data_IF_917405519948
#
_entry.id   IF_917405519948
#
_cell.length_a   1.000
_cell.length_b   1.000
_cell.length_c   1.000
_cell.angle_alpha   90.00
_cell.angle_beta   90.00
_cell.angle_gamma   90.00
#
_symmetry.space_group_name_H-M   'P 1'
#
loop_
_entity.id
_entity.type
_entity.pdbx_description
1 polymer ?
#
# COMPACT_ATOMS: atom_id res chain seq x y z
N UNK A 1 -7.65 44.32 39.91
CA UNK A 1 -7.77 43.23 38.56
C UNK A 1 -8.84 42.73 38.09
N UNK A 2 -9.33 43.27 36.67
CA UNK A 2 -10.82 43.00 36.12
C UNK A 2 -10.81 41.33 35.37
N UNK A 3 -11.65 40.49 35.80
CA UNK A 3 -11.88 39.26 35.06
C UNK A 3 -11.86 39.12 33.87
N UNK A 4 -11.86 38.47 32.92
CA UNK A 4 -12.47 38.71 31.29
C UNK A 4 -13.82 38.19 31.36
N UNK A 5 -14.97 39.13 31.46
CA UNK A 5 -16.46 39.03 30.86
C UNK A 5 -16.23 37.88 29.69
N UNK A 6 -16.95 36.52 30.46
CA UNK A 6 -17.42 35.38 29.73
C UNK A 6 -18.55 36.09 28.80
N UNK A 7 -18.61 35.76 27.33
CA UNK A 7 -19.74 36.87 26.65
C UNK A 7 -21.10 35.35 26.35
N UNK A 8 -21.82 34.62 27.28
CA UNK A 8 -22.73 34.18 27.00
C UNK A 8 -23.41 34.74 25.86
N UNK A 9 -23.59 33.66 25.04
CA UNK A 9 -24.27 33.71 24.02
C UNK A 9 -25.76 33.56 23.82
N UNK A 10 -26.80 34.84 23.55
CA UNK A 10 -28.46 34.89 24.05
C UNK A 10 -28.65 34.10 22.75
N UNK A 11 -29.14 32.90 23.52
CA UNK A 11 -30.32 31.81 22.81
C UNK A 11 -30.03 30.36 23.60
N UNK A 12 -30.85 29.34 22.81
CA UNK A 12 -30.21 27.71 23.37
C UNK A 12 -28.74 27.63 22.56
N UNK A 13 -28.51 27.03 23.61
CA UNK A 13 -27.35 26.12 22.84
C UNK A 13 -27.67 25.18 21.52
N UNK A 14 -27.42 25.72 20.30
CA UNK A 14 -27.67 24.53 19.22
C UNK A 14 -27.20 23.37 19.11
N UNK A 15 -26.32 22.73 20.18
CA UNK A 15 -26.25 21.60 20.33
C UNK A 15 -26.96 20.91 21.49
N UNK A 16 -27.74 21.70 22.17
CA UNK A 16 -28.69 20.98 22.99
C UNK A 16 -29.48 19.97 23.10
N UNK A 17 -30.17 19.87 21.64
CA UNK A 17 -31.67 19.19 20.56
C UNK A 17 -30.69 17.42 20.77
N UNK A 18 -29.29 17.50 20.71
CA UNK A 18 -28.69 16.23 20.22
C UNK A 18 -27.67 15.74 21.28
N UNK A 19 -27.92 16.28 22.23
CA UNK A 19 -26.91 15.65 23.76
C UNK A 19 -27.09 14.47 23.88
N UNK A 20 -28.75 13.67 23.61
CA UNK A 20 -29.38 12.78 24.00
C UNK A 20 -28.53 11.77 23.31
N UNK A 21 -29.27 11.75 22.20
CA UNK A 21 -28.36 10.99 20.83
C UNK A 21 -27.08 10.85 20.71
N UNK A 22 -26.40 11.80 20.86
CA UNK A 22 -24.89 11.23 20.97
C UNK A 22 -24.52 10.95 21.94
N UNK A 23 -25.29 11.01 23.43
CA UNK A 23 -24.71 10.06 24.68
C UNK A 23 -24.88 8.93 24.60
N UNK A 24 -26.33 8.50 24.37
CA UNK A 24 -26.85 6.91 23.24
C UNK A 24 -25.48 6.33 22.82
N UNK A 25 -25.56 7.62 22.01
CA UNK A 25 -24.66 6.50 20.76
C UNK A 25 -23.45 6.27 21.16
N UNK A 26 -22.39 6.97 21.97
CA UNK A 26 -21.02 6.85 22.58
C UNK A 26 -21.34 6.02 23.60
N UNK A 27 -22.29 5.93 24.80
CA UNK A 27 -22.76 4.34 25.14
C UNK A 27 -22.79 3.23 24.21
N UNK A 28 -23.27 3.48 23.71
CA UNK A 28 -23.23 1.98 22.02
C UNK A 28 -22.08 2.21 22.31
N UNK A 29 -21.39 2.74 21.30
CA UNK A 29 -19.59 2.70 21.00
C UNK A 29 -19.38 3.73 21.20
N UNK A 30 -18.54 3.54 22.60
CA UNK A 30 -17.54 4.62 22.82
C UNK A 30 -16.12 4.90 22.20
N UNK A 31 -15.86 3.97 21.11
CA UNK A 31 -14.92 3.95 20.34
C UNK A 31 -15.60 4.20 18.84
N UNK A 32 -16.85 4.48 18.87
CA UNK A 32 -16.89 5.26 17.28
C UNK A 32 -15.91 6.21 16.85
N UNK A 33 -16.15 6.67 15.54
CA UNK A 33 -15.18 7.75 15.06
C UNK A 33 -16.24 9.13 15.28
N UNK A 34 -15.46 10.27 15.68
CA UNK A 34 -16.33 11.15 15.82
C UNK A 34 -16.95 11.78 14.51
N UNK A 35 -16.06 11.53 13.07
CA UNK A 35 -16.58 11.81 12.33
C UNK A 35 -17.95 11.12 11.94
N UNK A 36 -17.63 9.45 11.89
CA UNK A 36 -18.71 8.72 12.08
C UNK A 36 -19.94 8.92 12.58
N UNK A 37 -19.91 9.82 13.39
CA UNK A 37 -21.31 10.40 14.65
C UNK A 37 -21.28 11.69 13.76
N UNK A 38 -20.76 12.83 13.10
CA UNK A 38 -21.06 13.75 12.28
C UNK A 38 -21.77 13.74 11.44
N UNK A 39 -21.71 12.55 10.43
CA UNK A 39 -22.50 12.09 9.59
C UNK A 39 -23.85 11.47 10.01
N UNK A 40 -23.39 10.85 10.88
CA UNK A 40 -24.62 10.21 11.73
C UNK A 40 -25.67 11.36 12.18
N UNK A 41 -25.16 12.71 12.50
CA UNK A 41 -25.74 13.77 12.77
C UNK A 41 -26.49 14.81 11.45
N UNK A 42 -25.59 14.37 10.75
CA UNK A 42 -25.92 15.86 9.34
C UNK A 42 -27.61 15.10 8.65
N UNK A 43 -27.73 13.91 8.84
CA UNK A 43 -28.74 13.46 8.38
C UNK A 43 -29.95 13.93 9.29
N UNK A 44 -29.34 14.23 10.71
CA UNK A 44 -30.38 14.38 11.48
C UNK A 44 -30.35 15.80 11.96
N UNK A 45 -29.99 16.53 10.58
CA UNK A 45 -30.37 18.17 10.55
C UNK A 45 -29.39 19.20 11.61
N UNK A 46 -28.25 18.61 11.80
CA UNK A 46 -27.07 18.73 12.60
C UNK A 46 -26.38 20.16 12.25
N UNK A 47 -27.03 21.27 12.14
CA UNK A 47 -26.29 22.52 11.73
C UNK A 47 -25.11 23.38 12.25
N UNK A 48 -24.03 22.51 12.87
CA UNK A 48 -23.22 23.01 13.55
C UNK A 48 -21.69 22.12 12.72
N UNK A 49 -20.89 22.89 12.66
CA UNK A 49 -19.19 21.92 12.52
C UNK A 49 -18.60 21.09 13.20
N UNK A 50 -17.76 20.23 12.45
CA UNK A 50 -17.84 19.14 12.82
C UNK A 50 -16.53 19.45 14.07
N UNK A 51 -15.57 20.53 14.50
CA UNK A 51 -14.91 21.48 15.32
C UNK A 51 -16.00 21.92 16.74
N UNK A 52 -17.13 22.34 16.36
CA UNK A 52 -18.29 22.26 17.43
C UNK A 52 -18.64 21.10 18.19
N UNK A 53 -18.78 19.96 17.44
CA UNK A 53 -19.22 18.38 17.72
C UNK A 53 -18.10 18.16 18.56
N UNK A 54 -16.74 17.97 17.90
CA UNK A 54 -15.67 17.38 18.86
C UNK A 54 -15.54 18.42 20.06
N UNK A 55 -15.63 19.60 20.15
CA UNK A 55 -15.37 20.49 21.32
C UNK A 55 -16.99 20.06 21.95
N UNK A 56 -18.00 19.99 21.93
CA UNK A 56 -19.03 19.65 22.48
C UNK A 56 -19.41 18.38 23.22
N UNK A 57 -18.69 17.31 22.74
CA UNK A 57 -18.55 15.96 23.07
C UNK A 57 -17.52 15.89 24.38
N UNK A 58 -16.32 17.23 23.95
CA UNK A 58 -15.02 16.84 25.34
C UNK A 58 -15.44 18.11 26.54
N UNK A 59 -16.77 19.01 26.55
CA UNK A 59 -16.92 20.18 26.94
C UNK A 59 -17.85 19.53 28.13
N UNK A 60 -18.95 18.51 27.31
CA UNK A 60 -19.91 17.96 28.03
C UNK A 60 -19.36 16.78 28.39
N UNK A 61 -18.44 15.80 28.20
CA UNK A 61 -17.70 14.49 28.59
C UNK A 61 -18.98 13.37 27.81
N UNK A 62 -19.64 13.93 26.81
CA UNK A 62 -20.62 12.96 26.95
C UNK A 62 -19.84 11.40 25.95
N UNK A 63 -18.24 11.11 26.07
CA UNK A 63 -17.81 9.63 26.02
C UNK A 63 -17.84 9.06 26.82
N UNK A 64 -18.30 8.23 27.51
CA UNK A 64 -18.11 7.35 28.41
C UNK A 64 -17.14 6.34 28.42
N UNK A 65 -15.74 6.77 29.58
CA UNK A 65 -14.70 6.07 29.95
C UNK A 65 -14.74 3.90 29.27
N UNK A 66 -14.87 3.71 28.36
CA UNK A 66 -14.59 2.02 28.36
C UNK A 66 -14.02 1.67 29.06
N UNK A 67 -14.18 0.54 30.34
CA UNK A 67 -13.83 0.12 31.53
C UNK A 67 -12.46 -1.17 30.83
N UNK A 68 -13.13 -1.65 29.60
CA UNK A 68 -11.94 -2.32 29.03
C UNK A 68 -11.13 -1.92 28.73
N UNK A 69 -11.08 -0.60 27.68
CA UNK A 69 -9.80 -0.36 26.94
C UNK A 69 -9.23 0.91 28.08
N UNK A 70 -9.99 1.34 29.12
CA UNK A 70 -9.17 2.31 30.40
C UNK A 70 -8.15 1.26 30.85
N UNK A 71 -8.22 -0.23 30.92
CA UNK A 71 -7.61 -1.20 31.47
C UNK A 71 -6.05 -1.20 30.69
N UNK A 72 -6.12 -0.63 29.42
CA UNK A 72 -4.78 -0.88 28.70
C UNK A 72 -4.24 1.19 28.34
N UNK A 73 -5.06 1.47 29.15
CA UNK A 73 -4.93 2.90 28.74
C UNK A 73 -4.46 3.72 29.59
N UNK A 74 -4.62 3.34 30.90
CA UNK A 74 -4.71 3.95 32.39
C UNK A 74 -3.61 3.03 32.79
N UNK A 75 -3.03 2.00 32.62
CA UNK A 75 -1.75 1.63 33.14
C UNK A 75 -0.95 2.40 33.12
N UNK A 76 0.02 2.59 34.48
CA UNK A 76 0.99 3.41 34.24
C UNK A 76 2.14 3.36 33.75
N UNK A 77 2.30 3.91 32.06
CA UNK A 77 3.40 3.94 31.34
C UNK A 77 4.92 3.67 31.87
N UNK A 78 5.44 2.78 32.87
CA UNK A 78 6.71 3.28 32.93
C UNK A 78 7.45 3.65 31.78
N UNK A 79 7.82 5.20 32.05
CA UNK A 79 8.92 5.46 30.72
C UNK A 79 10.13 4.76 30.86
N UNK A 80 10.07 3.87 29.75
CA UNK A 80 11.54 3.31 29.40
C UNK A 80 12.23 3.72 29.27
N UNK A 81 13.71 4.19 30.26
CA UNK A 81 14.64 4.60 29.71
C UNK A 81 15.47 4.01 28.83
N UNK A 82 15.73 4.41 27.23
CA UNK A 82 16.28 3.50 26.63
C UNK A 82 17.75 4.54 25.94
N UNK A 83 18.62 3.82 26.65
CA UNK A 83 19.35 4.78 26.64
C UNK A 83 20.16 4.97 25.06
N UNK A 84 21.19 5.78 25.15
CA UNK A 84 21.47 5.67 23.53
C UNK A 84 22.68 4.34 22.76
N UNK A 85 21.72 4.11 21.72
CA UNK A 85 22.83 2.55 20.95
C UNK A 85 22.34 1.38 21.41
N UNK A 86 21.03 1.42 22.81
CA UNK A 86 20.80 0.15 23.31
C UNK A 86 19.37 -0.44 22.92
N UNK A 87 19.22 -0.12 21.83
CA UNK A 87 17.25 -0.73 21.28
C UNK A 87 17.15 0.25 19.71
N UNK A 88 17.19 -1.38 18.60
CA UNK A 88 16.28 -0.80 17.47
C UNK A 88 15.23 -2.14 17.75
N UNK A 89 13.80 -0.67 18.06
CA UNK A 89 12.92 -1.30 17.62
C UNK A 89 12.21 -1.76 15.92
N UNK A 90 11.68 -3.09 15.79
CA UNK A 90 11.77 -3.01 14.32
C UNK A 90 9.83 -3.85 14.55
N UNK A 91 9.74 -3.60 13.04
CA UNK A 91 8.40 -4.23 12.95
C UNK A 91 7.94 -3.73 11.08
N UNK A 92 6.87 -4.64 11.22
CA UNK A 92 6.00 -4.72 9.92
C UNK A 92 5.36 -3.68 9.76
N UNK A 93 4.78 -3.35 8.37
CA UNK A 93 3.92 -2.32 8.24
C UNK A 93 3.53 -2.85 6.75
N UNK A 94 2.00 -3.40 6.71
CA UNK A 94 1.51 -3.61 5.89
C UNK A 94 0.58 -2.32 5.51
N UNK A 95 1.30 -2.38 3.95
CA UNK A 95 0.35 -1.45 2.81
C UNK A 95 -0.22 -1.38 1.82
N UNK A 96 -1.90 -1.23 2.00
CA UNK A 96 -3.18 -1.54 1.11
C UNK A 96 -2.56 -0.62 -0.41
N UNK A 97 -2.95 -1.64 -1.44
CA UNK A 97 -3.44 -0.84 -2.18
C UNK A 97 -2.16 -0.11 -2.81
N UNK A 98 -0.88 -1.19 -3.11
CA UNK A 98 0.05 -0.51 -4.02
C UNK A 98 -0.11 -0.26 -5.38
N UNK A 99 0.72 0.73 -6.33
CA UNK A 99 0.48 0.79 -7.46
C UNK A 99 0.47 -0.54 -8.04
N UNK A 100 -0.13 -0.54 -9.67
CA UNK A 100 -0.34 -1.99 -9.79
C UNK A 100 0.59 -2.63 -10.87
N UNK A 101 1.50 -1.45 -11.41
CA UNK A 101 2.79 -1.23 -11.75
C UNK A 101 3.95 -1.88 -11.32
N UNK A 102 4.02 -2.85 -10.34
CA UNK A 102 4.50 -3.26 -8.90
C UNK A 102 4.61 -4.97 -9.27
N UNK A 103 3.57 -5.06 -8.90
CA UNK A 103 2.76 -6.72 -9.24
C UNK A 103 2.82 -6.74 -7.81
N UNK A 104 3.07 -6.50 -7.04
CA UNK A 104 2.89 -6.99 -5.42
C UNK A 104 1.88 -7.57 -4.96
N UNK A 105 0.86 -7.58 -5.73
CA UNK A 105 -1.17 -7.99 -5.14
C UNK A 105 -1.83 -6.83 -4.59
N UNK A 106 -2.19 -7.08 -3.48
CA UNK A 106 -2.98 -5.85 -2.49
C UNK A 106 -2.32 -5.35 -1.91
N UNK A 107 -1.02 -5.74 -1.38
CA UNK A 107 -0.35 -5.34 -0.20
C UNK A 107 1.34 -5.05 -0.10
N UNK A 108 1.73 -4.19 -0.16
CA UNK A 108 2.99 -4.08 -0.05
C UNK A 108 3.52 -3.90 1.70
N UNK A 109 4.76 -4.75 1.59
CA UNK A 109 5.18 -4.49 2.95
C UNK A 109 6.20 -3.82 3.57
N UNK A 110 6.57 -2.96 4.49
CA UNK A 110 7.26 -1.87 4.96
C UNK A 110 8.10 -2.62 6.24
N UNK A 111 9.22 -2.93 6.47
CA UNK A 111 9.94 -3.10 7.00
C UNK A 111 10.09 -1.86 7.63
N UNK A 112 10.04 -1.74 8.96
CA UNK A 112 10.63 0.09 9.70
C UNK A 112 11.71 -0.79 10.65
N UNK A 113 12.82 -0.20 11.39
CA UNK A 113 13.80 -0.16 11.79
C UNK A 113 13.48 1.66 12.44
N UNK A 114 13.82 1.78 13.87
CA UNK A 114 14.00 2.90 14.36
C UNK A 114 14.88 2.58 15.85
N UNK A 115 15.57 3.58 16.03
CA UNK A 115 16.68 3.64 17.01
C UNK A 115 16.10 4.31 18.26
N UNK A 116 15.82 3.55 19.47
CA UNK A 116 14.34 3.72 20.44
C UNK A 116 14.54 5.24 21.32
N UNK A 117 15.96 5.20 21.31
CA UNK A 117 16.41 6.48 22.29
C UNK A 117 16.24 7.96 21.51
N UNK A 118 16.73 7.82 20.10
CA UNK A 118 16.49 9.31 19.51
C UNK A 118 15.51 9.46 18.49
N UNK A 119 15.03 8.01 18.11
CA UNK A 119 13.77 7.95 17.53
C UNK A 119 14.21 8.55 15.90
N UNK A 120 15.23 7.96 15.64
CA UNK A 120 15.78 8.09 14.02
C UNK A 120 14.76 7.07 13.61
N UNK A 121 14.74 6.67 11.90
CA UNK A 121 14.01 5.48 11.93
C UNK A 121 14.30 5.35 10.05
N UNK A 122 14.23 4.55 9.38
CA UNK A 122 14.50 4.06 7.97
C UNK A 122 13.81 2.63 8.26
N UNK A 123 13.37 2.72 6.65
CA UNK A 123 12.53 1.02 6.12
C UNK A 123 12.68 0.87 4.91
N UNK A 124 12.46 -0.31 4.61
CA UNK A 124 12.23 -0.93 3.38
C UNK A 124 10.73 -1.53 2.94
N UNK A 125 10.88 -0.89 1.61
CA UNK A 125 9.78 -1.08 1.00
C UNK A 125 10.17 -3.05 0.24
N UNK A 126 9.05 -3.89 0.33
CA UNK A 126 9.40 -5.22 -0.22
C UNK A 126 8.07 -5.89 -0.57
N UNK A 127 8.27 -6.95 -1.91
CA UNK A 127 6.99 -7.56 -1.85
C UNK A 127 6.63 -9.10 -0.79
N UNK A 128 7.59 -9.02 0.46
CA UNK A 128 7.22 -10.29 0.99
C UNK A 128 7.75 -10.27 2.57
N UNK A 129 7.07 -10.77 3.64
CA UNK A 129 7.63 -10.36 4.97
C UNK A 129 8.41 -11.48 4.97
N UNK A 130 8.97 -12.72 4.48
CA UNK A 130 9.41 -14.18 4.42
C UNK A 130 10.81 -13.26 5.15
N UNK A 131 11.72 -14.65 6.19
CA UNK A 131 12.84 -14.48 6.40
C UNK A 131 13.86 -13.88 5.62
N UNK A 132 14.17 -14.35 4.12
CA UNK A 132 15.15 -13.68 3.50
C UNK A 132 14.67 -12.18 2.82
N UNK A 133 13.52 -11.16 3.11
CA UNK A 133 13.56 -10.40 2.69
C UNK A 133 13.13 -9.61 3.88
N UNK A 134 13.06 -9.89 5.06
CA UNK A 134 13.21 -9.56 6.66
C UNK A 134 14.76 -9.12 6.52
N UNK A 135 15.87 -10.01 6.74
CA UNK A 135 17.33 -10.44 6.76
C UNK A 135 17.80 -9.53 5.53
N UNK A 136 17.53 -9.32 4.42
CA UNK A 136 17.95 -8.19 3.89
C UNK A 136 17.55 -6.98 3.62
N UNK A 137 16.07 -6.78 4.64
CA UNK A 137 15.36 -5.08 4.86
C UNK A 137 16.36 -4.85 6.44
N UNK A 138 17.14 -5.96 7.30
CA UNK A 138 17.78 -5.56 8.91
C UNK A 138 19.00 -5.18 8.73
N UNK A 139 19.84 -5.82 7.08
CA UNK A 139 21.03 -5.14 6.52
C UNK A 139 20.78 -3.53 6.51
N UNK A 140 20.00 -3.39 5.19
CA UNK A 140 19.68 -1.71 4.91
C UNK A 140 19.31 -1.36 5.91
N UNK A 141 18.71 -1.46 6.52
CA UNK A 141 17.68 -0.16 7.24
C UNK A 141 19.08 0.19 8.11
N UNK A 142 19.65 -0.98 9.06
CA UNK A 142 20.78 -0.93 9.99
C UNK A 142 21.84 0.32 9.23
N UNK A 143 22.47 -0.41 8.06
CA UNK A 143 23.23 0.85 7.38
C UNK A 143 22.66 2.19 7.20
N UNK A 144 21.56 2.01 6.93
CA UNK A 144 20.54 3.41 6.65
C UNK A 144 20.32 4.71 7.94
N UNK A 145 20.25 3.63 9.13
CA UNK A 145 20.16 4.32 10.60
C UNK A 145 21.83 4.54 10.97
N UNK A 146 23.06 4.01 10.69
CA UNK A 146 24.50 4.26 10.67
C UNK A 146 25.22 3.30 11.68
N UNK A 147 24.10 1.70 11.94
CA UNK A 147 25.12 1.37 13.11
C UNK A 147 24.03 0.16 13.48
N UNK A 148 24.71 -0.84 14.13
CA UNK A 148 23.68 -1.30 14.96
C UNK A 148 23.68 -0.95 16.64
N UNK A 149 22.62 -1.19 17.29
CA UNK A 149 22.12 -1.30 18.67
C UNK A 149 22.53 -2.53 19.32
N UNK A 150 22.57 -2.29 20.50
CA UNK A 150 23.37 -3.66 21.51
C UNK A 150 21.82 -4.68 21.15
N UNK A 151 20.52 -4.02 21.42
CA UNK A 151 19.48 -4.91 21.71
C UNK A 151 18.70 -4.69 20.17
N UNK A 152 18.27 -5.91 19.22
CA UNK A 152 17.05 -5.54 18.75
C UNK A 152 15.84 -6.48 19.24
N UNK A 153 15.02 -5.01 19.32
CA UNK A 153 13.63 -5.72 20.06
C UNK A 153 12.80 -6.16 18.56
N UNK A 154 11.52 -7.29 18.64
CA UNK A 154 10.80 -7.74 17.31
C UNK A 154 9.62 -7.99 18.19
N UNK A 155 8.72 -8.17 17.58
CA UNK A 155 7.27 -8.79 17.94
C UNK A 155 7.23 -9.95 17.80
N UNK A 156 6.54 -10.73 18.06
CA UNK A 156 5.87 -12.41 18.29
C UNK A 156 5.73 -12.84 16.50
N UNK A 157 7.02 -12.12 15.47
CA UNK A 157 6.83 -12.79 14.32
C UNK A 157 7.80 -14.45 13.87
N UNK A 158 6.83 -14.90 12.86
CA UNK A 158 7.41 -16.23 13.13
C UNK A 158 9.00 -16.53 12.54
N UNK A 159 8.97 -15.08 11.61
CA UNK A 159 10.57 -14.98 10.89
C UNK A 159 11.27 -15.11 11.70
N UNK A 160 10.83 -14.21 13.38
CA UNK A 160 11.96 -14.46 14.06
C UNK A 160 12.22 -15.31 15.59
N UNK A 161 10.90 -15.51 15.92
CA UNK A 161 10.99 -16.45 17.01
C UNK A 161 9.70 -17.47 16.95
N UNK A 162 9.70 -18.84 17.31
CA UNK A 162 8.09 -19.52 17.51
C UNK A 162 7.49 -18.48 18.02
N UNK A 163 5.74 -18.45 17.89
CA UNK A 163 5.06 -17.07 18.15
C UNK A 163 4.77 -18.15 19.42
N UNK A 164 4.89 -18.74 19.70
CA UNK A 164 4.32 -19.45 20.92
C UNK A 164 4.94 -19.23 22.24
N UNK A 165 6.10 -19.74 21.90
CA UNK A 165 6.71 -19.92 23.17
C UNK A 165 7.16 -18.37 23.21
N UNK A 166 7.95 -18.10 22.46
CA UNK A 166 8.74 -16.85 22.19
C UNK A 166 9.96 -16.45 21.83
N UNK A 167 10.95 -18.18 21.92
CA UNK A 167 12.03 -18.46 21.74
C UNK A 167 12.64 -18.21 19.79
N UNK A 168 13.64 -17.60 20.13
CA UNK A 168 14.24 -17.09 18.72
C UNK A 168 14.54 -18.43 17.92
N UNK A 169 14.16 -18.06 16.88
CA UNK A 169 14.14 -19.79 15.61
C UNK A 169 15.81 -19.96 15.50
N UNK A 170 16.07 -20.72 14.94
CA UNK A 170 17.50 -21.54 15.23
C UNK A 170 17.95 -21.14 13.63
N UNK A 171 17.45 -20.56 12.55
CA UNK A 171 17.94 -19.81 11.64
C UNK A 171 17.97 -18.54 11.75
N UNK A 172 17.19 -17.58 12.32
CA UNK A 172 17.22 -16.11 13.13
C UNK A 172 18.82 -16.13 13.91
N UNK A 173 18.83 -17.39 15.00
CA UNK A 173 19.61 -16.88 15.77
C UNK A 173 21.29 -16.70 15.14
N UNK A 174 21.21 -17.24 14.05
CA UNK A 174 22.67 -17.04 13.30
C UNK A 174 22.82 -15.94 12.69
N UNK A 175 21.75 -14.91 12.10
CA UNK A 175 21.63 -13.67 11.89
C UNK A 175 21.66 -12.66 13.21
N UNK A 176 21.67 -13.19 13.94
CA UNK A 176 21.63 -12.87 15.64
C UNK A 176 23.39 -12.26 15.80
N UNK A 177 23.93 -13.41 15.58
CA UNK A 177 25.19 -13.89 15.97
C UNK A 177 26.26 -13.26 14.97
N UNK A 178 25.78 -13.22 13.56
CA UNK A 178 26.75 -12.66 12.78
C UNK A 178 26.35 -10.89 12.83
N UNK A 179 25.15 -10.17 13.03
CA UNK A 179 25.42 -8.89 13.67
C UNK A 179 25.44 -8.36 14.49
N UNK A 180 26.03 -9.52 15.97
CA UNK A 180 26.54 -9.12 17.05
C UNK A 180 25.57 -8.73 18.14
N UNK A 181 24.19 -8.71 18.04
CA UNK A 181 23.10 -8.20 18.14
C UNK A 181 22.07 -9.25 19.35
N UNK A 182 21.94 -9.08 20.37
CA UNK A 182 20.59 -9.45 21.24
C UNK A 182 19.26 -9.04 20.87
N UNK A 183 18.77 -10.58 20.76
CA UNK A 183 17.25 -10.45 20.27
C UNK A 183 16.25 -10.30 21.52
N UNK A 184 15.64 -9.54 21.46
CA UNK A 184 14.30 -9.26 22.94
C UNK A 184 12.96 -9.49 22.11
N UNK A 185 12.09 -10.64 22.08
CA UNK A 185 10.69 -10.72 21.97
C UNK A 185 9.73 -9.78 22.60
N UNK A 186 8.69 -9.28 22.36
CA UNK A 186 7.82 -8.52 22.73
C UNK A 186 6.84 -9.88 23.97
N UNK A 187 6.88 -9.16 24.99
CA UNK A 187 5.86 -10.44 26.05
C UNK A 187 4.54 -9.73 25.22
N UNK A 188 3.64 -11.22 25.61
CA UNK A 188 2.05 -10.64 25.11
C UNK A 188 1.53 -9.72 25.63
N UNK A 189 0.55 -9.08 25.17
CA UNK A 189 -0.03 -8.09 25.75
C UNK A 189 0.84 -7.25 26.04
N UNK A 190 1.55 -6.98 25.77
CA UNK A 190 3.05 -5.29 26.47
C UNK A 190 3.33 -4.77 25.27
N UNK A 191 2.43 -4.37 24.42
CA UNK A 191 2.61 -3.43 23.16
C UNK A 191 3.89 -1.88 23.61
N UNK A 192 2.80 -1.39 24.63
CA UNK A 192 3.46 -0.47 25.33
C UNK A 192 5.15 0.10 24.65
N UNK A 193 5.55 -1.26 25.03
CA UNK A 193 7.42 -1.08 24.76
C UNK A 193 7.64 -1.04 23.48
N UNK A 194 7.01 -0.89 22.63
CA UNK A 194 7.04 -0.37 21.35
C UNK A 194 6.73 1.27 20.51
N UNK A 195 6.50 1.97 21.42
CA UNK A 195 5.78 2.91 21.11
C UNK A 195 6.67 3.69 20.26
N UNK A 196 7.62 3.70 19.90
CA UNK A 196 8.77 4.53 18.78
C UNK A 196 8.54 4.37 17.60
N UNK A 197 8.44 3.17 16.73
CA UNK A 197 8.57 2.40 16.16
C UNK A 197 6.94 2.26 15.58
N UNK A 198 5.36 2.28 16.44
CA UNK A 198 4.29 2.66 16.35
C UNK A 198 3.90 4.05 15.90
N UNK A 199 4.60 4.55 16.42
CA UNK A 199 4.37 6.06 16.00
C UNK A 199 5.16 6.39 14.50
N UNK A 200 6.06 5.71 14.50
CA UNK A 200 6.80 5.86 13.34
C UNK A 200 6.03 5.52 11.76
N UNK A 201 5.47 4.23 11.95
CA UNK A 201 4.54 2.98 11.28
C UNK A 201 3.21 4.44 10.80
N UNK A 202 2.97 4.86 11.72
CA UNK A 202 1.04 5.60 11.93
C UNK A 202 2.21 6.76 10.61
N UNK A 203 3.22 7.52 11.19
CA UNK A 203 3.18 8.72 10.37
C UNK A 203 3.68 8.62 8.95
N UNK A 204 3.89 7.13 8.65
CA UNK A 204 4.81 6.54 7.55
C UNK A 204 3.22 6.39 6.51
N UNK A 205 2.48 5.58 7.55
CA UNK A 205 0.78 5.23 6.74
C UNK A 205 0.28 6.62 6.53
N UNK A 206 0.03 7.32 7.64
CA UNK A 206 -0.59 8.40 6.94
C UNK A 206 -0.04 9.70 6.30
N UNK A 207 0.92 10.03 6.50
CA UNK A 207 1.92 11.05 5.54
C UNK A 207 3.06 11.02 4.91
N UNK A 208 3.38 9.58 4.28
CA UNK A 208 3.64 8.85 3.19
C UNK A 208 2.96 8.28 2.35
N UNK A 209 2.70 7.42 2.60
CA UNK A 209 1.72 5.48 1.68
C UNK A 209 0.77 6.86 0.70
N UNK A 210 -0.47 7.58 1.88
CA UNK A 210 -1.28 8.60 1.55
C UNK A 210 -1.23 9.46 0.37
N UNK A 211 0.49 9.41 0.56
CA UNK A 211 0.51 10.85 -0.78
C UNK A 211 1.62 10.51 -1.57
N UNK A 212 1.79 9.03 -1.94
CA UNK A 212 2.73 8.29 -2.73
C UNK A 212 2.00 8.70 -3.83
N UNK A 213 2.58 9.00 -5.75
CA UNK A 213 1.68 8.85 -6.66
C UNK A 213 2.09 7.42 -7.45
N UNK A 214 1.38 7.19 -8.18
CA UNK A 214 0.90 5.95 -8.56
C UNK A 214 1.72 5.39 -9.77
N UNK A 215 2.08 6.63 -10.87
CA UNK A 215 3.55 6.28 -11.61
C UNK A 215 4.78 6.23 -11.32
N UNK A 216 5.15 6.04 -9.80
CA UNK A 216 6.46 5.82 -9.42
C UNK A 216 6.55 4.22 -9.30
N UNK A 217 7.79 3.81 -9.54
CA UNK A 217 8.54 2.28 -9.34
C UNK A 217 8.65 2.07 -7.63
N UNK A 218 8.69 1.21 -7.58
CA UNK A 218 8.92 0.90 -6.15
C UNK A 218 10.48 1.27 -5.45
N UNK A 219 11.04 0.91 -6.81
CA UNK A 219 12.62 2.05 -6.84
C UNK A 219 12.41 3.31 -6.46
N UNK A 220 11.62 4.15 -7.40
CA UNK A 220 11.64 5.45 -7.23
C UNK A 220 10.59 5.61 -5.18
N UNK A 221 10.10 5.02 -4.89
CA UNK A 221 8.96 5.50 -4.08
C UNK A 221 9.92 4.82 -2.90
N UNK A 222 11.10 3.95 -2.73
CA UNK A 222 12.06 3.65 -1.81
C UNK A 222 12.80 5.12 -1.28
N UNK A 223 13.10 5.67 -2.74
CA UNK A 223 14.36 6.42 -2.87
C UNK A 223 13.15 7.92 -2.29
N UNK A 224 11.90 8.08 -2.58
CA UNK A 224 10.62 8.65 -1.96
C UNK A 224 11.09 8.59 -0.06
N UNK A 225 10.89 7.25 -0.26
CA UNK A 225 10.76 6.81 1.57
C UNK A 225 12.26 7.22 2.52
N UNK A 226 12.93 7.31 1.54
CA UNK A 226 14.45 7.55 2.25
C UNK A 226 14.73 8.98 2.63
N UNK A 227 14.50 9.74 1.56
CA UNK A 227 14.25 10.99 0.99
C UNK A 227 12.80 11.91 2.52
N UNK A 228 12.29 11.01 2.37
CA UNK A 228 10.94 11.71 3.55
C UNK A 228 11.34 11.28 5.14
N UNK A 229 12.43 10.29 5.31
CA UNK A 229 12.79 9.75 6.74
C UNK A 229 13.72 10.98 6.88
N UNK A 230 14.41 11.28 5.88
CA UNK A 230 15.75 12.14 6.44
C UNK A 230 15.09 13.86 6.18
N UNK A 231 13.78 13.88 5.45
CA UNK A 231 13.40 15.64 5.49
C UNK A 231 12.10 16.00 6.78
N UNK A 232 11.81 14.53 7.19
CA UNK A 232 10.21 14.81 7.86
C UNK A 232 10.65 14.09 9.36
N UNK A 233 11.17 12.59 9.16
CA UNK A 233 11.89 12.11 10.40
C UNK A 233 12.79 12.95 11.04
N UNK A 234 14.17 13.03 10.74
CA UNK A 234 15.69 13.33 10.96
C UNK A 234 15.45 14.89 11.11
N UNK A 235 14.71 15.51 10.33
CA UNK A 235 14.76 17.21 11.27
C UNK A 235 13.70 17.57 12.27
N UNK A 236 13.04 16.32 12.91
CA UNK A 236 12.10 16.89 14.28
C UNK A 236 12.27 17.05 15.34
N UNK A 237 12.20 18.07 15.74
CA UNK A 237 12.67 18.93 17.10
C UNK A 237 12.27 17.49 18.57
N UNK A 238 12.71 17.54 19.49
CA UNK A 238 12.62 16.10 20.54
C UNK A 238 12.88 16.85 21.57
N UNK A 239 12.57 16.94 22.91
CA UNK A 239 13.55 16.88 23.95
C UNK A 239 14.24 16.76 24.43
N UNK A 240 15.43 17.26 25.16
CA UNK A 240 17.01 16.45 25.39
C UNK A 240 17.18 16.84 27.31
N UNK A 241 18.16 16.39 27.56
CA UNK A 241 18.34 16.87 28.75
C UNK A 241 19.24 18.56 28.53
N UNK A 242 19.66 18.74 27.51
CA UNK A 242 20.31 20.11 26.88
C UNK A 242 19.32 20.97 26.55
N UNK A 243 17.84 20.93 26.66
CA UNK A 243 16.96 21.21 25.74
C UNK A 243 16.17 20.86 24.71
N UNK A 244 16.17 21.34 23.62
CA UNK A 244 15.60 20.82 22.17
C UNK A 244 16.83 20.62 21.01
N UNK A 245 16.82 19.24 20.82
CA UNK A 245 17.44 19.03 19.84
C UNK A 245 16.89 18.28 18.39
N UNK A 246 17.43 18.12 17.21
CA UNK A 246 16.79 17.61 16.28
C UNK A 246 17.05 15.93 16.17
N UNK A 247 16.13 15.01 16.04
CA UNK A 247 16.31 13.58 15.99
C UNK A 247 18.10 13.43 15.06
N UNK A 248 18.41 13.86 14.38
CA UNK A 248 19.67 13.63 13.62
C UNK A 248 20.75 14.07 14.44
N UNK A 249 20.73 15.21 15.24
CA UNK A 249 21.83 15.53 15.98
C UNK A 249 21.84 14.30 17.59
N UNK A 250 20.93 14.13 17.64
CA UNK A 250 20.67 12.87 18.76
C UNK A 250 21.13 11.52 18.56
N UNK A 251 20.92 10.97 16.91
CA UNK A 251 21.22 9.78 16.76
C UNK A 251 22.70 9.94 16.27
N UNK A 252 23.44 11.07 15.97
CA UNK A 252 24.71 11.10 15.66
C UNK A 252 25.75 10.86 16.99
N UNK A 253 25.31 10.78 18.14
CA UNK A 253 25.46 10.83 19.50
C UNK A 253 25.37 9.63 20.19
N UNK A 254 24.49 8.70 19.49
CA UNK A 254 24.43 7.15 19.87
C UNK A 254 26.02 6.39 19.44
N UNK A 255 26.04 5.40 20.63
CA UNK A 255 27.48 4.98 19.91
C UNK A 255 26.99 3.44 19.52
N UNK A 256 26.26 3.57 18.44
CA UNK A 256 26.28 2.73 17.43
C UNK A 256 27.49 1.36 17.17
N UNK A 257 27.35 0.18 17.60
CA UNK A 257 28.38 -0.33 16.61
C UNK A 257 28.49 -0.18 14.80
N UNK A 258 29.36 -0.56 14.51
CA UNK A 258 29.91 -0.79 13.01
C UNK A 258 28.94 -2.21 12.52
N UNK A 259 28.40 -1.90 11.04
CA UNK A 259 27.08 -2.99 10.59
C UNK A 259 28.36 -3.89 9.57
N UNK A 260 28.72 -5.13 9.97
CA UNK A 260 30.16 -6.15 9.41
C UNK A 260 29.81 -5.49 7.83
N UNK A 261 31.31 -5.71 7.59
CA UNK A 261 31.49 -5.39 5.68
C UNK A 261 30.45 -6.14 5.10
N UNK A 262 30.07 -7.74 5.42
CA UNK A 262 29.47 -8.38 4.28
C UNK A 262 28.04 -8.39 4.94
N UNK A 263 27.01 -8.33 4.21
CA UNK A 263 25.61 -8.73 5.01
C UNK A 263 25.82 -10.62 5.29
N UNK A 264 24.45 -10.62 5.86
CA UNK A 264 24.15 -12.28 6.17
C UNK A 264 23.89 -12.63 5.23
N UNK A 265 24.34 -14.02 4.44
CA UNK A 265 24.39 -14.53 3.61
C UNK A 265 23.04 -15.49 3.14
N UNK A 266 22.11 -14.82 3.03
CA UNK A 266 20.88 -15.01 2.68
C UNK A 266 20.10 -14.63 0.79
N UNK A 267 19.54 -15.88 0.32
CA UNK A 267 19.09 -16.04 -1.20
C UNK A 267 17.44 -15.28 -0.90
N UNK A 268 17.16 -13.79 -1.49
CA UNK A 268 16.31 -13.40 -1.71
C UNK A 268 15.48 -14.18 -3.10
N UNK A 269 14.35 -14.25 -3.27
CA UNK A 269 13.68 -15.36 -4.36
C UNK A 269 12.68 -14.52 -4.48
N UNK A 270 12.20 -13.95 -5.72
CA UNK A 270 11.19 -13.66 -5.93
C UNK A 270 10.25 -14.02 -7.78
N UNK A 271 9.44 -14.68 -7.43
CA UNK A 271 8.60 -15.03 -8.48
C UNK A 271 8.01 -13.95 -9.94
N UNK A 272 8.49 -14.11 -11.10
CA UNK A 272 8.59 -12.90 -12.36
C UNK A 272 7.78 -13.80 -13.27
N UNK A 273 7.06 -12.99 -13.89
CA UNK A 273 6.82 -13.42 -15.51
C UNK A 273 7.75 -12.62 -16.31
N UNK A 274 8.77 -13.83 -17.32
CA UNK A 274 9.53 -12.74 -18.51
C UNK A 274 8.50 -12.51 -19.62
N UNK A 275 8.11 -11.50 -20.41
CA UNK A 275 7.95 -10.79 -21.33
C UNK A 275 7.91 -11.53 -22.86
N UNK A 276 7.13 -11.29 -23.58
CA UNK A 276 7.40 -11.57 -24.69
C UNK A 276 8.22 -11.24 -25.67
N UNK A 277 8.94 -10.45 -25.20
CA UNK A 277 10.83 -10.50 -25.64
C UNK A 277 11.56 -11.13 -24.76
N UNK A 278 11.33 -11.88 -24.38
CA UNK A 278 12.27 -13.05 -23.20
C UNK A 278 13.20 -11.76 -22.14
N UNK A 279 12.42 -11.02 -21.33
CA UNK A 279 13.19 -10.13 -21.03
C UNK A 279 12.25 -10.41 -19.46
N UNK A 280 13.11 -10.36 -18.60
CA UNK A 280 12.38 -10.72 -16.98
C UNK A 280 12.80 -8.89 -16.29
N UNK A 281 11.67 -8.33 -15.66
CA UNK A 281 11.85 -7.43 -14.76
C UNK A 281 12.46 -7.48 -13.50
N UNK A 282 12.82 -7.04 -12.70
CA UNK A 282 13.43 -7.17 -11.75
C UNK A 282 14.64 -5.66 -11.42
N UNK A 283 13.94 -5.32 -10.00
CA UNK A 283 14.60 -4.05 -9.15
C UNK A 283 15.08 -3.24 -10.29
N UNK A 284 13.66 -2.82 -10.88
CA UNK A 284 13.57 -1.73 -12.12
C UNK A 284 14.55 -1.44 -13.16
N UNK A 285 15.05 -2.53 -13.14
CA UNK A 285 16.07 -3.13 -14.38
C UNK A 285 15.14 -4.30 -15.46
N UNK A 286 15.86 -4.77 -16.57
CA UNK A 286 15.88 -5.86 -17.57
C UNK A 286 16.25 -6.84 -17.90
N UNK A 287 16.44 -8.01 -17.43
CA UNK A 287 17.15 -8.99 -17.58
C UNK A 287 16.72 -9.79 -18.89
N UNK A 288 17.41 -10.00 -19.74
CA UNK A 288 17.14 -11.88 -20.64
C UNK A 288 17.42 -12.92 -20.46
N UNK A 289 16.29 -13.81 -20.77
CA UNK A 289 16.47 -14.90 -20.78
C UNK A 289 16.14 -15.58 -22.23
N UNK A 290 16.22 -17.05 -22.38
CA UNK A 290 15.87 -17.73 -23.73
C UNK A 290 14.40 -17.61 -24.20
N UNK A 291 14.38 -17.44 -25.61
CA UNK A 291 12.86 -17.02 -25.80
C UNK A 291 12.30 -18.15 -25.53
N UNK A 292 12.63 -19.45 -25.44
CA UNK A 292 11.50 -20.79 -24.94
C UNK A 292 10.82 -20.09 -23.87
N UNK A 293 11.11 -19.09 -23.10
CA UNK A 293 10.84 -18.83 -21.69
C UNK A 293 9.67 -17.36 -21.72
N UNK A 294 9.34 -16.76 -22.98
CA UNK A 294 8.77 -15.98 -23.40
C UNK A 294 7.37 -16.07 -22.78
N UNK A 295 6.72 -15.10 -21.87
CA UNK A 295 5.56 -15.36 -21.32
C UNK A 295 5.26 -16.52 -20.45
N UNK A 296 6.35 -17.03 -20.02
CA UNK A 296 6.65 -17.92 -18.72
C UNK A 296 7.00 -17.53 -17.13
N UNK A 297 6.24 -18.27 -16.60
CA UNK A 297 6.80 -18.11 -14.81
C UNK A 297 8.42 -18.09 -14.60
N UNK A 298 8.99 -17.24 -14.16
CA UNK A 298 10.38 -18.02 -13.59
C UNK A 298 10.60 -17.40 -12.16
N UNK A 299 11.65 -17.73 -11.58
CA UNK A 299 12.03 -17.60 -10.53
C UNK A 299 13.42 -16.51 -10.23
N UNK A 300 13.59 -15.00 -9.84
CA UNK A 300 14.60 -14.24 -10.08
C UNK A 300 15.27 -14.43 -8.55
N UNK A 301 16.37 -15.32 -8.32
CA UNK A 301 16.81 -15.15 -7.25
C UNK A 301 18.23 -14.44 -6.86
N UNK A 302 19.04 -14.12 -5.85
CA UNK A 302 20.04 -13.25 -5.30
C UNK A 302 20.58 -13.58 -4.37
N UNK A 303 21.83 -13.70 -3.71
CA UNK A 303 22.46 -13.42 -2.36
C UNK A 303 22.44 -12.27 -2.07
N UNK A 304 22.09 -11.94 -1.17
CA UNK A 304 21.95 -9.87 -0.42
C UNK A 304 24.07 -9.72 -0.54
N UNK A 305 24.16 -8.48 -1.16
CA UNK A 305 25.20 -8.08 -1.35
C UNK A 305 25.88 -8.72 -2.13
N UNK A 306 25.41 -10.00 -3.32
CA UNK A 306 26.38 -10.29 -4.50
C UNK A 306 25.63 -9.57 -6.07
N UNK A 307 26.72 -9.79 -6.59
CA UNK A 307 27.08 -8.69 -7.87
C UNK A 307 26.15 -9.37 -8.67
N UNK A 308 25.72 -10.62 -8.85
CA UNK A 308 24.78 -11.59 -9.54
C UNK A 308 23.63 -11.69 -9.18
N UNK A 309 22.33 -11.81 -10.39
CA UNK A 309 21.24 -12.65 -10.50
C UNK A 309 21.39 -14.27 -10.76
N UNK A 310 20.77 -14.80 -10.16
CA UNK A 310 20.60 -16.50 -10.98
C UNK A 310 18.71 -16.40 -11.13
N UNK A 311 18.54 -16.34 -12.60
CA UNK A 311 17.19 -17.20 -13.19
C UNK A 311 16.85 -18.42 -13.68
N UNK A 312 15.90 -18.95 -12.42
CA UNK A 312 15.54 -20.11 -12.96
C UNK A 312 14.45 -20.84 -13.53
N UNK A 313 13.72 -21.53 -14.10
CA UNK A 313 12.33 -22.23 -14.33
C UNK A 313 11.64 -22.39 -12.87
N UNK A 314 10.40 -22.76 -13.25
CA UNK A 314 9.25 -23.06 -12.27
C UNK A 314 9.90 -24.42 -11.71
N UNK A 315 10.89 -24.95 -12.14
CA UNK A 315 11.15 -26.23 -11.87
C UNK A 315 12.64 -26.25 -10.79
N UNK A 316 13.09 -25.33 -10.68
CA UNK A 316 14.26 -24.44 -10.12
C UNK A 316 15.66 -25.07 -10.54
N UNK A 317 15.57 -25.22 -12.21
CA UNK A 317 16.61 -24.99 -12.88
C UNK A 317 17.17 -23.56 -13.19
N UNK A 318 18.31 -23.11 -12.97
CA UNK A 318 18.68 -22.15 -12.98
C UNK A 318 19.25 -21.80 -14.29
N UNK A 319 18.70 -21.05 -15.53
CA UNK A 319 18.36 -20.47 -16.70
C UNK A 319 19.04 -20.09 -17.65
N UNK A 320 19.65 -18.56 -16.24
CA UNK A 320 20.81 -17.71 -16.65
C UNK A 320 20.57 -16.84 -15.71
N UNK A 321 22.25 -16.48 -16.03
CA UNK A 321 23.17 -15.90 -14.80
C UNK A 321 23.45 -14.69 -15.15
N UNK A 322 23.27 -12.91 -14.73
CA UNK A 322 23.47 -12.02 -15.40
C UNK A 322 24.52 -11.07 -14.25
N UNK A 323 24.96 -10.25 -14.00
CA UNK A 323 25.52 -9.33 -13.24
C UNK A 323 24.60 -8.33 -13.05
N UNK A 324 24.02 -8.33 -11.80
CA UNK A 324 23.24 -7.44 -11.37
C UNK A 324 23.56 -5.86 -11.82
N UNK A 325 22.29 -5.23 -12.43
CA UNK A 325 22.61 -3.83 -12.32
C UNK A 325 21.49 -2.67 -10.99
N UNK A 326 22.49 -1.84 -10.90
CA UNK A 326 21.99 -1.30 -9.60
C UNK A 326 20.18 -0.56 -9.67
N UNK A 327 19.84 -0.82 -8.73
CA UNK A 327 18.22 -0.24 -8.85
C UNK A 327 17.60 0.84 -9.50
N UNK A 328 16.62 0.72 -10.06
CA UNK A 328 16.27 1.14 -10.43
C UNK A 328 16.59 2.32 -12.03
N UNK A 329 17.70 1.63 -12.73
CA UNK A 329 18.45 2.24 -13.47
C UNK A 329 17.52 1.98 -14.71
N UNK A 330 16.64 1.47 -14.92
CA UNK A 330 15.86 1.32 -16.38
C UNK A 330 16.77 0.34 -17.34
N UNK A 331 17.89 -0.31 -16.93
CA UNK A 331 18.92 -0.92 -18.09
C UNK A 331 17.88 -1.86 -18.49
N UNK A 332 18.70 -2.72 -19.71
CA UNK A 332 18.60 -3.54 -20.38
C UNK A 332 19.72 -4.71 -20.24
N UNK A 333 20.17 -5.58 -19.50
CA UNK A 333 21.27 -6.41 -19.83
C UNK A 333 20.78 -7.45 -20.36
N UNK A 334 21.73 -7.90 -21.68
CA UNK A 334 21.32 -8.50 -22.52
C UNK A 334 22.34 -9.75 -22.67
N UNK A 335 22.38 -10.94 -22.45
CA UNK A 335 23.05 -11.60 -23.06
C UNK A 335 23.19 -11.81 -24.87
N UNK A 336 24.09 -12.14 -25.61
CA UNK A 336 24.25 -12.49 -26.72
C UNK A 336 23.74 -13.79 -27.22
N UNK A 337 24.22 -14.54 -26.79
CA UNK A 337 23.51 -16.03 -27.25
C UNK A 337 21.85 -15.55 -27.06
N UNK A 338 21.12 -15.18 -26.02
CA UNK A 338 19.43 -14.87 -25.91
C UNK A 338 19.12 -13.88 -26.90
N UNK A 339 19.77 -12.97 -27.49
CA UNK A 339 19.80 -12.44 -28.39
C UNK A 339 19.46 -12.67 -29.58
N UNK A 340 20.53 -13.67 -30.11
CA UNK A 340 20.44 -14.29 -31.54
C UNK A 340 19.41 -15.50 -31.09
N UNK A 341 19.12 -16.12 -30.27
CA UNK A 341 18.42 -17.01 -30.03
C UNK A 341 17.17 -16.73 -30.18
N UNK A 342 16.69 -15.50 -29.75
CA UNK A 342 15.32 -14.43 -29.79
C UNK A 342 15.26 -14.31 -31.22
N UNK A 343 15.93 -13.87 -31.98
CA UNK A 343 16.21 -13.41 -33.20
C UNK A 343 15.65 -14.44 -34.04
N UNK A 344 16.32 -15.83 -34.15
CA UNK A 344 16.12 -16.97 -34.33
C UNK A 344 14.78 -17.30 -34.64
N UNK A 345 14.23 -17.26 -33.36
CA UNK A 345 12.89 -17.72 -33.46
C UNK A 345 12.01 -16.44 -33.84
N UNK A 346 12.22 -15.50 -33.83
CA UNK A 346 11.42 -14.66 -34.75
C UNK A 346 11.35 -14.68 -35.89
N UNK A 347 12.23 -14.99 -36.44
CA UNK A 347 12.58 -15.00 -37.66
C UNK A 347 12.00 -16.19 -38.29
N UNK A 348 12.01 -17.63 -37.32
CA UNK A 348 11.52 -18.90 -37.66
C UNK A 348 9.86 -18.83 -37.74
N UNK A 349 9.30 -18.47 -36.50
CA UNK A 349 7.75 -17.74 -36.54
C UNK A 349 7.24 -16.72 -36.94
N UNK A 350 8.25 -16.21 -38.63
CA UNK A 350 7.59 -14.95 -39.11
C UNK A 350 6.71 -15.14 -40.71
N UNK A 351 6.77 -16.97 -40.57
CA UNK A 351 5.93 -17.54 -41.77
C UNK A 351 4.65 -18.15 -41.33
N UNK A 352 3.91 -18.29 -41.44
CA UNK A 352 2.59 -19.00 -42.08
C UNK A 352 1.26 -18.41 -42.32
N UNK A 353 0.94 -16.96 -41.97
CA UNK A 353 0.24 -16.40 -42.10
C UNK A 353 0.02 -14.70 -42.44
N UNK A 354 -0.43 -13.78 -43.56
CA UNK A 354 -0.05 -12.11 -43.33
C UNK A 354 -1.10 -11.66 -42.04
N UNK A 355 -0.81 -11.39 -41.18
CA UNK A 355 -1.77 -10.66 -40.45
C UNK A 355 -2.53 -9.36 -41.01
N UNK A 356 -4.23 -9.73 -41.00
CA UNK A 356 -5.38 -8.93 -41.20
C UNK A 356 -4.10 -7.14 -40.51
N UNK A 357 -4.61 -6.24 -41.57
CA UNK A 357 -3.60 -5.22 -41.64
C UNK A 357 -5.42 -4.36 -40.76
N UNK A 358 -4.50 -3.86 -39.55
CA UNK A 358 -5.41 -2.91 -38.98
C UNK A 358 -6.12 -1.77 -39.66
N UNK A 359 -6.08 -2.11 -40.90
CA UNK A 359 -6.74 -0.55 -41.74
C UNK A 359 -7.13 -1.35 -43.32
N UNK A 360 -7.71 -2.62 -43.26
CA UNK A 360 -7.96 -3.37 -43.75
C UNK A 360 -9.20 -3.22 -44.14
N UNK A 361 -10.13 -2.92 -45.61
CA UNK A 361 -11.65 -2.92 -45.58
C UNK A 361 -11.98 -4.37 -45.88
N UNK A 362 -12.27 -5.05 -44.65
CA UNK A 362 -13.14 -6.08 -44.61
C UNK A 362 -14.62 -6.03 -44.37
N UNK A 363 -15.33 -6.06 -45.50
CA UNK A 363 -16.78 -5.85 -45.18
C UNK A 363 -17.44 -7.19 -44.97
N UNK A 364 -19.09 -7.28 -44.44
CA UNK A 364 -19.52 -8.50 -43.72
C UNK A 364 -19.83 -9.38 -44.85
N UNK A 365 -19.52 -9.92 -44.36
CA UNK A 365 -19.10 -11.67 -45.51
C UNK A 365 -21.08 -12.23 -45.71
N UNK A 366 -21.34 -12.95 -46.48
CA UNK A 366 -23.01 -13.56 -46.55
C UNK A 366 -23.29 -14.35 -45.37
N UNK A 367 -22.88 -14.86 -44.44
CA UNK A 367 -23.07 -15.25 -43.21
C UNK A 367 -23.34 -14.21 -42.09
N UNK A 368 -22.76 -13.30 -42.24
CA UNK A 368 -22.54 -12.35 -41.20
C UNK A 368 -23.99 -10.96 -41.65
N UNK A 369 -24.59 -11.31 -42.92
CA UNK A 369 -25.62 -10.50 -43.48
C UNK A 369 -26.61 -11.21 -43.43
N UNK A 370 -26.63 -12.34 -43.75
CA UNK A 370 -27.70 -13.39 -42.75
C UNK A 370 -28.11 -13.34 -41.61
N UNK A 371 -27.01 -13.16 -40.67
CA UNK A 371 -27.33 -13.23 -39.18
C UNK A 371 -28.04 -11.76 -39.02
N UNK A 372 -27.66 -10.79 -40.01
CA UNK A 372 -28.01 -9.27 -39.15
C UNK A 372 -29.50 -9.26 -39.59
N UNK A 373 -29.91 -10.08 -40.77
CA UNK A 373 -31.52 -9.79 -41.83
C UNK A 373 -32.01 -10.80 -40.53
N UNK A 374 -31.70 -12.08 -40.16
CA UNK A 374 -32.61 -12.04 -38.81
C UNK A 374 -32.66 -11.42 -37.50
N UNK A 375 -31.63 -10.70 -37.36
CA UNK A 375 -31.63 -9.63 -35.56
C UNK A 375 -32.33 -8.60 -36.21
N UNK A 376 -32.23 -8.21 -37.26
CA UNK A 376 -33.86 -7.39 -37.95
C UNK A 376 -34.89 -7.71 -37.94
N UNK A 377 -35.75 -8.79 -38.58
CA UNK A 377 -36.82 -9.60 -38.42
C UNK A 377 -37.28 -10.04 -36.79
N UNK A 378 -36.61 -10.47 -35.88
CA UNK A 378 -36.43 -10.65 -34.36
C UNK A 378 -36.88 -9.24 -33.62
N UNK A 379 -36.13 -8.10 -34.49
CA UNK A 379 -36.68 -6.81 -33.51
C UNK A 379 -38.04 -6.13 -34.60
N UNK A 380 -38.19 -6.47 -35.91
CA UNK A 380 -39.30 -5.93 -36.45
C UNK A 380 -40.75 -6.87 -36.32
N UNK A 381 -40.27 -8.39 -35.80
CA UNK A 381 -41.78 -9.08 -35.60
C UNK A 381 -42.82 -8.49 -34.06
N UNK A 382 -44.28 -8.03 -35.06
CA UNK A 382 -44.69 -8.19 -33.32
C UNK A 382 -45.39 -8.55 -32.36
N UNK A 383 -45.23 -8.35 -30.89
CA UNK A 383 -45.80 -8.86 -30.33
C UNK A 383 -46.79 -9.48 -30.31
N UNK A 384 -47.46 -10.69 -30.39
CA UNK A 384 -48.78 -11.23 -29.98
C UNK A 384 -49.73 -11.29 -31.17
N UNK A 385 -50.10 -12.69 -31.28
CA UNK A 385 -51.43 -13.32 -31.32
C UNK A 385 -51.45 -14.60 -30.92
N UNK A 386 -52.72 -15.19 -31.03
CA UNK A 386 -54.25 -15.36 -30.52
C UNK A 386 -54.62 -16.35 -29.31
N UNK A 387 -55.55 -16.10 -28.52
CA UNK A 387 -56.37 -14.95 -28.39
C UNK A 387 -56.42 -14.85 -27.01
N UNK A 388 -57.53 -13.81 -26.06
CA UNK A 388 -59.23 -13.87 -26.61
C UNK A 388 -59.77 -12.69 -25.87
N UNK A 389 -60.98 -12.22 -26.67
CA UNK A 389 -62.29 -11.29 -26.03
C UNK A 389 -61.73 -10.56 -24.77
N UNK A 390 -61.57 -9.15 -24.13
CA UNK A 390 -63.23 -8.52 -24.82
C UNK A 390 -62.77 -6.92 -24.92
N UNK A 391 -64.13 -5.66 -24.63
CA UNK A 391 -64.04 -4.69 -25.08
C UNK A 391 -63.57 -4.21 -26.58
N UNK A 392 -64.35 -3.23 -26.88
CA UNK A 392 -63.22 -2.49 -28.01
C UNK A 392 -63.14 -0.59 -27.53
N UNK A 393 -62.41 -0.16 -28.88
CA UNK A 393 -62.67 1.54 -28.44
C UNK A 393 -62.09 2.25 -27.15
N UNK A 394 -61.60 3.24 -27.94
CA UNK A 394 -61.31 4.02 -29.03
C UNK A 394 -60.06 4.45 -29.82
N UNK A 395 -60.11 5.26 -30.35
CA UNK A 395 -58.81 5.40 -31.07
C UNK A 395 -58.25 7.04 -30.81
N UNK A 396 -56.90 7.02 -31.39
CA UNK A 396 -56.18 8.55 -31.17
C UNK A 396 -55.14 8.34 -32.25
N UNK A 397 -55.79 8.64 -33.94
CA UNK A 397 -54.87 8.65 -34.94
C UNK A 397 -54.18 10.16 -34.83
N UNK A 398 -53.24 10.32 -35.20
CA UNK A 398 -52.40 11.57 -34.61
C UNK A 398 -52.49 12.02 -36.38
N UNK A 399 -53.27 12.33 -36.74
CA UNK A 399 -53.27 13.20 -38.03
C UNK A 399 -51.84 14.26 -38.74
N UNK A 400 -51.04 13.39 -38.78
CA UNK A 400 -49.61 14.64 -39.37
C UNK A 400 -49.80 15.85 -40.45
N UNK A 401 -50.86 15.20 -41.41
CA UNK A 401 -51.03 16.94 -42.24
C UNK A 401 -51.86 17.94 -41.41
N UNK A 402 -51.99 17.78 -40.41
CA UNK A 402 -52.57 18.73 -39.24
C UNK A 402 -51.41 19.61 -38.81
N UNK A 403 -49.99 19.10 -39.39
CA UNK A 403 -48.51 19.81 -38.47
C UNK A 403 -48.09 20.21 -40.18
N UNK A 404 -48.48 19.70 -41.08
CA UNK A 404 -47.97 20.11 -42.24
C UNK A 404 -48.42 21.60 -42.83
N UNK A 405 -49.70 21.77 -42.52
CA UNK A 405 -50.41 22.68 -42.75
C UNK A 405 -49.93 23.79 -41.79
N UNK A 406 -49.80 23.55 -40.24
CA UNK A 406 -49.16 24.78 -39.48
C UNK A 406 -48.14 24.92 -39.80
N UNK A 407 -46.69 24.53 -40.59
CA UNK A 407 -45.21 25.12 -40.92
C UNK A 407 -45.38 25.47 -42.49
N UNK A 408 -46.23 25.17 -43.18
CA UNK A 408 -46.53 26.07 -44.53
C UNK A 408 -46.78 27.62 -44.48
N UNK A 409 -47.35 27.75 -43.32
CA UNK A 409 -47.82 29.51 -42.95
C UNK A 409 -46.99 30.49 -41.69
N UNK A 410 -45.42 30.21 -42.20
CA UNK A 410 -44.43 30.87 -41.26
C UNK A 410 -42.98 31.14 -42.32
N UNK A 411 -42.67 30.93 -43.39
CA UNK A 411 -41.95 31.69 -44.17
C UNK A 411 -42.60 32.48 -45.51
N UNK A 412 -43.55 33.34 -45.25
CA UNK A 412 -43.29 34.23 -46.36
C UNK A 412 -43.91 35.90 -45.55
N UNK A 413 -42.49 36.80 -46.02
CA UNK A 413 -43.19 37.99 -46.20
C UNK A 413 -42.51 38.78 -47.04
#
# INVERSE_FOLDING_TARGET
>A
MTAPRVRVRPGPDPFDPFVDYVTARLIEDPHLWARTLYDELEDLGFGLSYQSLTRNIRTRSLRPVCEACRSATQRPNAVIPHAPGDETQWDWLELPDPPQSWGWGKTAHLLVGSLAHSGKWRGLLTPSEDQPHLVAGLDRVARGLGGLTRVWRFDRMATVCDPGSGRVTASFAGVAKHYGVAVAICPPRRGNRKGVVEKVNHTAAQRWWRTLADDLTAEQAQVSLDRFARVRGDTRLRATADGRSSVAVVAKAEPLHPVPASPYPVIVCETRTASRQALVSYRGNRYSVPPELAAANVVVSHPVGGDFIDIATASGIVIARHRMAGDGLGVMVRDSGHVIALDTAAMATAATGRPHRRKERIPPGPAAKAAAAQLLHLKQAPSIAVESSSSSTDSTVIDLSAYERAAQNRTIQ
#
